data_IF_018233277444
#
_entry.id   IF_018233277444
#
_cell.length_a   1.000
_cell.length_b   1.000
_cell.length_c   1.000
_cell.angle_alpha   90.00
_cell.angle_beta   90.00
_cell.angle_gamma   90.00
#
_symmetry.space_group_name_H-M   'P 1'
#
loop_
_entity.id
_entity.type
_entity.pdbx_description
1 polymer ?
#
# COMPACT_ATOMS: atom_id res chain seq x y z
N UNK A 1 -18.91 2.98 -25.60
CA UNK A 1 -18.18 3.88 -25.79
C UNK A 1 -17.12 4.42 -25.25
N UNK A 2 -15.95 4.70 -25.27
CA UNK A 2 -15.38 5.29 -23.68
C UNK A 2 -15.20 6.77 -24.02
N UNK A 3 -15.78 7.23 -22.93
CA UNK A 3 -16.20 8.77 -22.75
C UNK A 3 -14.89 9.75 -22.45
N UNK A 4 -13.91 9.19 -22.52
CA UNK A 4 -12.76 9.74 -21.86
C UNK A 4 -11.52 9.66 -22.74
N UNK A 5 -11.05 10.93 -23.98
CA UNK A 5 -10.18 11.11 -24.60
C UNK A 5 -8.95 10.37 -24.41
N UNK A 6 -8.45 10.40 -23.44
CA UNK A 6 -7.16 9.66 -22.98
C UNK A 6 -7.49 8.55 -22.08
N UNK A 7 -6.29 7.52 -21.42
CA UNK A 7 -6.63 6.99 -20.92
C UNK A 7 -6.35 7.32 -19.37
N UNK A 8 -7.55 6.58 -18.67
CA UNK A 8 -7.84 6.85 -16.78
C UNK A 8 -6.49 5.82 -16.26
N UNK A 9 -5.76 6.36 -15.31
CA UNK A 9 -5.30 6.21 -14.15
C UNK A 9 -6.17 5.64 -13.19
N UNK A 10 -6.08 4.99 -12.28
CA UNK A 10 -6.77 4.13 -11.36
C UNK A 10 -5.94 4.56 -10.40
N UNK A 11 -6.20 4.97 -9.01
CA UNK A 11 -5.50 4.48 -7.66
C UNK A 11 -6.59 3.98 -7.04
N UNK A 12 -5.94 2.88 -6.00
CA UNK A 12 -6.83 2.57 -5.06
C UNK A 12 -6.17 2.78 -3.51
N UNK A 13 -6.99 3.23 -2.33
CA UNK A 13 -6.52 3.13 -1.32
C UNK A 13 -7.31 2.56 -0.01
N UNK A 14 -7.08 2.14 1.03
CA UNK A 14 -8.41 0.97 1.72
C UNK A 14 -8.13 1.90 3.01
N UNK A 15 -9.32 2.31 3.57
CA UNK A 15 -9.21 3.28 5.02
C UNK A 15 -9.11 2.34 5.69
N UNK A 16 -9.47 1.25 5.86
CA UNK A 16 -9.93 -0.30 6.95
C UNK A 16 -9.22 -1.49 6.27
N UNK A 17 -8.59 -2.58 7.41
CA UNK A 17 -8.84 -3.93 6.96
C UNK A 17 -10.03 -4.20 7.69
N UNK A 18 -10.71 -5.97 7.37
CA UNK A 18 -11.64 -6.14 8.02
C UNK A 18 -11.66 -6.62 9.55
N UNK A 19 -12.45 -6.56 10.46
CA UNK A 19 -12.72 -6.48 11.58
C UNK A 19 -11.74 -7.28 12.98
N UNK A 20 -12.26 -8.42 11.49
CA UNK A 20 -11.53 -9.82 12.33
C UNK A 20 -9.57 -9.46 12.54
N UNK A 21 -9.10 -8.52 11.27
CA UNK A 21 -7.67 -8.69 11.72
C UNK A 21 -7.08 -7.13 12.70
N UNK A 22 -7.94 -6.89 12.75
CA UNK A 22 -7.87 -5.55 13.62
C UNK A 22 -7.73 -5.77 15.36
N UNK A 23 -7.19 -5.30 16.33
CA UNK A 23 -6.59 -5.64 17.27
C UNK A 23 -8.22 -4.87 18.48
N UNK A 24 -8.97 -4.18 17.65
CA UNK A 24 -9.78 -3.72 18.29
C UNK A 24 -11.55 -4.82 17.66
N UNK A 25 -10.80 -5.27 16.80
CA UNK A 25 -12.33 -6.67 16.25
C UNK A 25 -13.16 -5.78 15.20
N UNK A 26 -13.20 -4.57 15.36
CA UNK A 26 -14.05 -3.51 14.56
C UNK A 26 -13.49 -2.58 13.64
N UNK A 27 -14.69 -2.69 12.51
CA UNK A 27 -14.01 -1.65 11.03
C UNK A 27 -13.74 -0.22 11.49
N UNK A 28 -14.70 0.29 12.49
CA UNK A 28 -13.96 0.99 12.84
C UNK A 28 -13.52 1.52 14.30
N UNK A 29 -12.67 2.81 14.23
CA UNK A 29 -12.48 3.30 15.82
C UNK A 29 -10.68 3.11 15.44
N UNK A 30 -10.08 3.62 16.35
CA UNK A 30 -8.22 3.89 16.41
C UNK A 30 -7.79 2.17 16.69
N UNK A 31 -7.32 2.02 15.31
CA UNK A 31 -6.89 0.31 15.60
C UNK A 31 -5.59 -0.04 15.04
N UNK A 32 -5.09 -1.35 14.40
CA UNK A 32 -3.98 -1.91 13.71
C UNK A 32 -4.00 -3.33 13.40
N UNK A 33 -3.68 -3.89 12.33
CA UNK A 33 -3.59 -5.12 12.20
C UNK A 33 -2.85 -5.77 13.41
N UNK A 34 -3.81 -7.35 13.48
CA UNK A 34 -2.78 -8.07 14.68
C UNK A 34 -2.01 -8.53 14.07
N UNK A 35 -0.91 -8.73 15.59
CA UNK A 35 0.43 -9.51 15.31
C UNK A 35 1.32 -8.36 14.41
N UNK A 36 2.10 -9.01 13.58
CA UNK A 36 2.81 -8.16 13.18
C UNK A 36 3.82 -8.81 11.47
N UNK A 37 4.30 -7.91 10.76
CA UNK A 37 4.18 -8.45 9.13
C UNK A 37 5.44 -9.70 9.08
N UNK A 38 4.79 -10.65 8.23
CA UNK A 38 5.21 -11.75 7.72
C UNK A 38 3.91 -12.75 8.42
N UNK A 39 2.99 -12.69 9.47
CA UNK A 39 2.54 -13.34 9.62
C UNK A 39 1.37 -13.51 9.32
N UNK A 40 0.60 -14.51 9.87
CA UNK A 40 -0.80 -14.89 8.95
C UNK A 40 -1.84 -13.59 8.76
N UNK A 41 -2.24 -12.76 9.76
CA UNK A 41 -2.17 -11.21 9.39
C UNK A 41 -2.41 -10.79 8.42
N UNK A 42 -0.97 -10.60 8.39
CA UNK A 42 -0.11 -9.53 7.31
C UNK A 42 -0.73 -9.95 6.09
N UNK A 43 -0.46 -11.49 6.05
CA UNK A 43 -0.27 -12.26 4.66
C UNK A 43 -1.85 -12.20 3.98
N UNK A 44 -2.87 -12.53 5.25
CA UNK A 44 -4.43 -11.68 4.96
C UNK A 44 -4.33 -10.66 4.12
N UNK A 45 -4.11 -9.55 4.65
CA UNK A 45 -4.32 -8.17 4.29
C UNK A 45 -3.81 -8.21 3.23
N UNK A 46 -2.56 -8.77 2.96
CA UNK A 46 -1.46 -8.75 1.59
C UNK A 46 -2.96 -9.37 0.43
N UNK A 47 -3.43 -10.46 0.56
CA UNK A 47 -4.30 -11.30 -0.21
C UNK A 47 -5.58 -10.51 -0.29
N UNK A 48 -5.60 -9.28 0.18
CA UNK A 48 -7.11 -8.67 0.43
C UNK A 48 -7.21 -8.26 -0.98
N UNK A 49 -5.85 -7.43 -0.82
CA UNK A 49 -5.54 -6.23 -2.18
C UNK A 49 -5.85 -7.22 -3.35
N UNK A 50 -4.61 -8.26 -3.90
CA UNK A 50 -4.75 -8.96 -4.89
C UNK A 50 -6.17 -9.61 -5.03
N UNK A 51 -7.04 -9.86 -3.98
CA UNK A 51 -8.80 -9.92 -4.02
C UNK A 51 -9.18 -8.63 -4.56
N UNK A 52 -9.06 -7.79 -4.28
CA UNK A 52 -9.63 -7.02 -4.61
C UNK A 52 -9.13 -6.09 -6.44
N UNK A 53 -8.00 -6.75 -6.76
CA UNK A 53 -7.59 -6.13 -7.74
C UNK A 53 -8.23 -7.73 -8.91
N UNK A 54 -8.23 -8.79 -8.63
CA UNK A 54 -8.57 -9.84 -9.37
C UNK A 54 -10.43 -9.85 -9.74
N UNK A 55 -11.49 -8.63 -8.49
CA UNK A 55 -12.41 -8.67 -8.39
C UNK A 55 -12.84 -7.28 -9.26
N UNK A 56 -11.65 -6.57 -9.61
CA UNK A 56 -11.83 -4.90 -10.49
C UNK A 56 -11.55 -5.70 -11.91
N UNK A 57 -10.44 -6.75 -12.29
CA UNK A 57 -10.15 -6.74 -13.40
C UNK A 57 -10.86 -7.78 -13.61
N UNK A 58 -11.97 -8.55 -13.23
CA UNK A 58 -13.38 -9.41 -13.65
C UNK A 58 -14.45 -8.61 -14.70
N UNK A 59 -14.21 -7.08 -14.08
CA UNK A 59 -14.91 -6.31 -14.81
C UNK A 59 -14.56 -5.28 -15.87
N UNK A 60 -13.26 -5.54 -15.98
CA UNK A 60 -12.38 -5.08 -17.48
C UNK A 60 -11.85 -3.67 -16.53
N UNK A 61 -11.58 -3.50 -14.99
CA UNK A 61 -11.34 -2.39 -14.60
C UNK A 61 -9.70 -2.80 -14.31
N UNK A 62 -8.91 -2.19 -14.56
CA UNK A 62 -7.25 -2.00 -13.98
C UNK A 62 -6.87 -0.67 -13.22
N UNK A 63 -6.18 -1.10 -12.23
CA UNK A 63 -5.42 0.18 -11.56
C UNK A 63 -3.57 0.73 -12.00
N UNK A 64 -3.74 1.23 -11.93
CA UNK A 64 -2.41 2.05 -12.31
C UNK A 64 -1.39 1.93 -10.86
N UNK A 65 -2.31 1.92 -9.70
CA UNK A 65 -1.28 2.07 -8.05
C UNK A 65 -2.18 1.35 -7.43
N UNK A 66 -1.83 1.29 -6.46
CA UNK A 66 -2.20 1.39 -4.67
C UNK A 66 -1.52 1.46 -3.70
N UNK A 67 -2.26 2.54 -2.97
CA UNK A 67 -1.57 3.19 -1.49
C UNK A 67 -1.61 1.79 -0.82
N UNK A 68 -0.22 1.45 -0.06
CA UNK A 68 -0.17 0.92 0.96
C UNK A 68 -1.45 0.84 2.29
N UNK A 69 -1.70 2.00 2.85
CA UNK A 69 -3.00 2.34 3.47
C UNK A 69 -2.90 4.00 3.24
N UNK A 70 -4.03 3.96 3.50
CA UNK A 70 -4.87 5.81 3.82
C UNK A 70 -4.49 6.27 5.07
N UNK A 71 -3.85 7.31 5.50
CA UNK A 71 -3.59 7.57 6.05
C UNK A 71 -3.43 7.04 7.51
N UNK A 72 -2.30 6.37 7.44
CA UNK A 72 -1.88 5.21 8.31
C UNK A 72 -1.13 5.72 9.75
N UNK A 73 -0.46 7.02 9.48
CA UNK A 73 -0.15 7.81 10.55
C UNK A 73 -1.41 9.00 11.09
N UNK A 74 -2.15 9.71 10.19
CA UNK A 74 -3.37 10.15 11.05
C UNK A 74 -4.44 9.36 11.47
N UNK A 75 -4.54 7.60 11.26
CA UNK A 75 -5.07 7.29 11.79
C UNK A 75 -4.82 7.17 13.45
N UNK A 76 -3.71 7.26 13.90
CA UNK A 76 -3.85 7.20 15.70
C UNK A 76 -4.15 8.82 16.22
N UNK A 77 -4.39 9.78 15.59
CA UNK A 77 -5.14 11.14 15.85
C UNK A 77 -6.68 11.01 15.72
N UNK A 78 -6.70 10.49 14.72
CA UNK A 78 -8.38 10.55 14.66
C UNK A 78 -9.51 10.38 15.63
N UNK A 79 -10.09 11.14 16.42
CA UNK A 79 -10.52 10.99 17.72
C UNK A 79 -12.46 10.60 16.91
N UNK A 80 -13.14 10.22 16.22
CA UNK A 80 -14.17 9.76 15.83
C UNK A 80 -14.03 8.29 15.95
N UNK A 81 -15.19 7.83 16.81
CA UNK A 81 -14.66 6.38 16.82
C UNK A 81 -15.11 5.52 15.77
N UNK A 82 -16.23 6.14 15.19
CA UNK A 82 -16.95 5.33 14.41
C UNK A 82 -16.38 5.64 12.71
N UNK A 83 -15.04 6.58 12.91
CA UNK A 83 -14.28 6.43 11.64
C UNK A 83 -13.41 5.25 11.03
N UNK A 84 -13.42 4.45 9.63
CA UNK A 84 -12.95 3.89 9.95
C UNK A 84 -11.19 4.06 9.24
N UNK A 85 -10.58 3.51 9.98
CA UNK A 85 -9.02 3.94 10.38
C UNK A 85 -8.11 2.67 10.30
N UNK A 86 -6.65 2.74 9.89
CA UNK A 86 -5.89 1.80 10.24
C UNK A 86 -4.24 2.02 10.38
N UNK A 87 -4.23 2.28 11.70
CA UNK A 87 -2.65 2.86 11.79
C UNK A 87 -1.32 1.80 11.23
N UNK A 88 -0.48 2.24 10.61
CA UNK A 88 0.78 2.02 10.52
C UNK A 88 1.89 2.67 10.66
N UNK A 89 2.89 2.66 11.72
CA UNK A 89 4.44 3.12 11.98
C UNK A 89 5.03 2.97 10.56
N UNK A 90 6.23 3.88 9.98
CA UNK A 90 6.63 3.65 8.87
C UNK A 90 7.50 2.57 9.00
N UNK A 91 7.86 1.80 10.25
CA UNK A 91 8.94 0.72 10.12
C UNK A 91 7.49 -0.79 10.00
N UNK A 92 6.54 -0.01 10.91
CA UNK A 92 5.66 -0.91 10.41
C UNK A 92 5.05 -1.53 8.71
N UNK A 93 4.77 -0.14 8.20
CA UNK A 93 4.12 0.21 6.87
C UNK A 93 5.71 -0.82 5.84
N UNK A 94 6.62 -0.36 6.39
CA UNK A 94 8.17 -1.09 5.16
C UNK A 94 7.94 -2.41 5.53
N UNK A 95 7.47 -2.74 6.80
CA UNK A 95 7.82 -4.07 7.05
C UNK A 95 7.13 -5.26 6.31
N UNK A 96 5.70 -4.59 6.37
CA UNK A 96 4.33 -5.28 5.28
C UNK A 96 4.23 -5.20 4.38
N UNK A 97 5.37 -4.48 3.39
CA UNK A 97 5.35 -4.15 2.20
C UNK A 97 6.30 -5.14 2.03
N UNK A 98 7.64 -5.06 2.78
CA UNK A 98 8.60 -6.35 2.01
C UNK A 98 8.22 -7.25 1.91
N UNK A 99 7.35 -7.60 3.67
CA UNK A 99 7.17 -9.10 3.59
C UNK A 99 5.97 -9.69 3.32
N UNK A 100 5.05 -8.66 2.98
CA UNK A 100 3.49 -9.34 2.69
C UNK A 100 3.43 -8.99 1.36
N UNK A 101 3.38 -7.77 1.09
CA UNK A 101 2.32 -7.12 0.08
C UNK A 101 3.05 -7.09 -1.17
N UNK A 102 4.35 -7.02 -1.29
CA UNK A 102 5.19 -6.74 -1.76
C UNK A 102 5.27 -7.79 -2.98
N UNK A 103 5.76 -8.87 -1.98
CA UNK A 103 5.85 -10.01 -2.79
C UNK A 103 4.31 -10.94 -3.00
N UNK A 104 3.20 -10.44 -2.40
CA UNK A 104 1.98 -10.75 -2.63
C UNK A 104 1.97 -10.37 -4.39
N UNK A 105 2.21 -9.32 -4.53
CA UNK A 105 1.88 -8.77 -5.69
C UNK A 105 2.54 -8.66 -6.72
N UNK A 106 3.91 -9.15 -6.50
CA UNK A 106 5.17 -9.96 -7.39
C UNK A 106 4.22 -11.05 -7.93
N UNK A 107 3.80 -11.92 -7.31
CA UNK A 107 3.21 -13.09 -7.54
C UNK A 107 2.33 -13.30 -8.23
N UNK A 108 1.48 -12.19 -8.09
CA UNK A 108 -0.20 -11.98 -8.23
C UNK A 108 -0.33 -11.90 -10.24
N UNK A 109 -1.45 -12.04 -10.72
CA UNK A 109 -1.86 -11.41 -12.04
C UNK A 109 -1.54 -9.59 -12.37
N UNK A 110 -1.32 -9.20 -11.47
CA UNK A 110 -0.93 -7.71 -11.06
C UNK A 110 0.08 -7.37 -10.84
N UNK A 111 1.63 -7.48 -11.48
CA UNK A 111 2.80 -7.30 -10.88
C UNK A 111 3.20 -5.86 -11.78
N UNK A 112 2.72 -5.23 -12.65
CA UNK A 112 3.02 -4.27 -12.64
C UNK A 112 2.27 -2.68 -12.23
N UNK A 113 1.24 -3.36 -11.05
CA UNK A 113 0.74 -2.00 -9.97
C UNK A 113 1.54 -1.52 -9.14
N UNK A 114 1.74 -0.24 -8.95
CA UNK A 114 2.71 0.90 -8.66
C UNK A 114 1.92 0.95 -7.10
N UNK A 115 3.31 0.34 -5.96
CA UNK A 115 2.63 1.10 -4.83
C UNK A 115 3.38 2.25 -4.36
N UNK A 116 2.57 2.91 -3.28
CA UNK A 116 2.68 4.13 -2.78
C UNK A 116 2.31 3.98 -1.16
N UNK A 117 3.66 4.88 -0.70
CA UNK A 117 3.76 4.73 0.37
C UNK A 117 3.40 5.71 0.84
N UNK A 118 3.22 5.66 2.34
CA UNK A 118 3.03 7.12 3.01
C UNK A 118 1.20 7.21 2.82
N UNK A 119 0.49 7.80 2.05
CA UNK A 119 -0.72 8.26 1.80
C UNK A 119 -1.15 9.20 2.76
N UNK A 120 -0.49 10.09 3.29
CA UNK A 120 -0.02 11.24 4.17
C UNK A 120 -0.15 12.35 3.94
N UNK A 121 -0.16 12.85 5.00
CA UNK A 121 -0.06 14.49 5.25
C UNK A 121 1.77 14.34 5.18
N UNK A 122 2.16 15.50 4.31
CA UNK A 122 3.48 16.28 3.97
C UNK A 122 4.08 16.34 5.09
N UNK A 123 3.83 16.65 6.04
CA UNK A 123 4.77 16.88 7.50
C UNK A 123 5.32 16.03 8.12
N UNK A 124 4.95 14.27 7.51
CA UNK A 124 5.94 13.49 8.03
C UNK A 124 6.51 12.83 6.97
N UNK A 125 7.14 13.98 6.25
CA UNK A 125 8.10 13.54 5.09
C UNK A 125 9.46 14.52 5.81
N UNK A 126 10.90 14.59 5.51
CA UNK A 126 11.46 13.23 4.94
C UNK A 126 11.37 12.01 5.66
N UNK A 127 11.05 12.15 6.98
CA UNK A 127 11.31 10.75 7.85
C UNK A 127 10.71 9.68 6.97
N UNK A 128 9.54 9.64 6.98
CA UNK A 128 8.54 7.95 6.44
C UNK A 128 9.10 7.55 4.72
N UNK A 129 9.40 8.36 4.36
CA UNK A 129 10.48 8.52 2.90
C UNK A 129 11.95 7.12 3.36
N UNK A 130 12.23 8.18 4.54
CA UNK A 130 13.82 7.51 5.13
C UNK A 130 13.62 6.17 5.41
N UNK A 131 12.26 5.93 6.30
CA UNK A 131 12.49 4.56 7.22
C UNK A 131 11.19 3.79 6.08
N UNK A 132 10.56 3.70 4.71
CA UNK A 132 10.04 3.14 4.40
C UNK A 132 11.20 2.63 3.22
N UNK A 133 11.18 4.10 2.29
CA UNK A 133 12.41 4.22 0.93
C UNK A 133 14.01 3.57 1.31
N UNK A 134 13.89 1.96 1.16
CA UNK A 134 15.17 1.31 1.26
C UNK A 134 16.42 2.52 0.50
N UNK A 135 17.44 2.49 1.32
CA UNK A 135 18.49 2.93 0.64
C UNK A 135 19.30 1.30 0.71
N UNK A 136 18.35 -0.06 1.08
CA UNK A 136 18.53 -1.20 0.48
C UNK A 136 17.29 -1.93 -0.49
N UNK A 137 16.94 -1.71 -1.50
CA UNK A 137 16.41 -2.17 -2.52
C UNK A 137 17.28 -1.80 -3.94
N UNK A 138 18.56 -2.35 -3.40
CA UNK A 138 19.40 -1.98 -5.11
C UNK A 138 19.27 -3.34 -5.78
N UNK A 139 18.40 -3.81 -5.85
CA UNK A 139 17.83 -5.26 -6.27
C UNK A 139 16.49 -5.79 -6.84
N UNK A 140 15.22 -5.26 -7.21
CA UNK A 140 14.50 -5.39 -7.73
C UNK A 140 13.72 -5.06 -8.59
N UNK A 141 14.71 -3.80 -9.69
CA UNK A 141 14.65 -3.71 -11.46
C UNK A 141 16.01 -3.96 -11.89
N UNK A 142 15.96 -4.71 -12.68
CA UNK A 142 16.94 -4.75 -13.74
C UNK A 142 17.36 -3.38 -14.19
N UNK A 143 18.41 -2.47 -13.71
CA UNK A 143 18.49 -1.30 -14.52
C UNK A 143 18.98 -1.55 -15.54
N UNK A 144 17.78 -1.41 -16.57
CA UNK A 144 18.15 -1.22 -17.90
C UNK A 144 19.17 0.08 -18.29
N UNK A 145 20.24 -0.35 -18.57
CA UNK A 145 21.22 0.99 -18.87
C UNK A 145 20.76 2.00 -19.72
N UNK A 146 21.00 2.97 -19.34
CA UNK A 146 20.41 3.95 -20.31
C UNK A 146 21.61 4.97 -19.45
N UNK A 147 22.32 5.85 -20.92
CA UNK A 147 23.76 6.40 -21.21
C UNK A 147 23.76 7.75 -19.71
N UNK A 148 25.17 7.89 -19.54
CA UNK A 148 26.08 8.56 -18.53
C UNK A 148 25.59 9.90 -19.24
N UNK A 149 25.45 10.85 -18.47
CA UNK A 149 25.33 12.52 -18.84
C UNK A 149 26.87 12.64 -18.23
N UNK A 150 27.20 13.38 -19.36
CA UNK A 150 28.83 13.67 -20.16
C UNK A 150 28.63 15.08 -19.33
N UNK A 151 29.32 15.82 -18.23
CA UNK A 151 29.40 16.90 -17.90
C UNK A 151 29.97 17.75 -19.56
N UNK A 152 29.22 19.03 -19.48
CA UNK A 152 29.66 20.27 -20.11
C UNK A 152 29.74 21.18 -19.21
#
# INVERSE_FOLDING_TARGET
MAHARRPLSLVGSPWTSPGWLRVNNKVEGKSRIKGEPGDRYHKAWARYFIRFLDAYAKNNITFWALSSQNEPAGAAFISIDSFPVNYFSPEHQRDFIIKDLGPALAASSHPDVHLIIMDDMRFYLPNWANQVGLRTVGRIYPTTGGPGLTTE
#
